data_IF_900660398453
#
_entry.id   IF_900660398453
#
_cell.length_a   1.000
_cell.length_b   1.000
_cell.length_c   1.000
_cell.angle_alpha   90.00
_cell.angle_beta   90.00
_cell.angle_gamma   90.00
#
_symmetry.space_group_name_H-M   'P 1'
#
loop_
_entity.id
_entity.type
_entity.pdbx_description
1 polymer ?
#
# COMPACT_ATOMS: atom_id res chain seq x y z
N UNK A 1 4.22 -4.57 -4.66
CA UNK A 1 4.20 -3.39 -4.40
C UNK A 1 3.18 -2.56 -5.72
N UNK A 2 2.34 -2.07 -5.10
CA UNK A 2 0.95 -0.84 -5.97
C UNK A 2 2.44 -0.19 -5.90
N UNK A 3 3.05 0.30 -7.03
CA UNK A 3 3.92 1.68 -7.15
C UNK A 3 3.21 2.93 -7.92
N UNK A 4 3.69 4.04 -7.57
CA UNK A 4 3.15 4.76 -8.49
C UNK A 4 3.58 4.24 -10.30
N UNK A 5 2.46 5.15 -10.88
CA UNK A 5 2.98 4.81 -12.54
C UNK A 5 3.71 5.82 -13.41
N UNK A 6 5.09 5.96 -12.63
CA UNK A 6 5.65 6.93 -13.20
C UNK A 6 6.20 6.60 -14.78
N UNK A 7 6.82 7.22 -15.82
CA UNK A 7 7.17 6.92 -16.98
C UNK A 7 8.81 6.86 -16.82
N UNK A 8 9.07 5.54 -16.46
CA UNK A 8 10.52 4.67 -15.74
C UNK A 8 11.32 4.24 -17.41
N UNK A 9 12.50 4.71 -17.55
CA UNK A 9 13.24 4.20 -18.73
C UNK A 9 13.65 3.01 -18.47
N UNK A 10 14.13 2.92 -17.00
CA UNK A 10 15.08 1.53 -16.39
C UNK A 10 14.80 1.48 -14.48
N UNK A 11 14.56 -0.07 -14.58
CA UNK A 11 14.41 -0.72 -13.52
C UNK A 11 15.77 -1.15 -12.87
N UNK A 12 16.02 -0.96 -11.06
CA UNK A 12 17.26 -1.84 -11.01
C UNK A 12 16.79 -2.06 -9.45
N UNK A 13 17.02 -4.04 -9.85
CA UNK A 13 16.77 -4.68 -8.43
C UNK A 13 17.68 -4.36 -7.54
N UNK A 14 17.36 -3.46 -6.57
CA UNK A 14 18.37 -3.25 -5.20
C UNK A 14 18.46 -4.53 -4.30
N UNK A 15 17.43 -5.08 -4.51
CA UNK A 15 17.32 -6.63 -3.54
C UNK A 15 16.42 -7.59 -4.49
N UNK A 16 16.82 -8.91 -4.12
CA UNK A 16 16.48 -9.77 -5.32
C UNK A 16 15.32 -10.90 -4.28
N UNK A 17 14.79 -10.46 -3.25
CA UNK A 17 14.23 -10.96 -2.14
C UNK A 17 12.87 -10.24 -1.34
N UNK A 18 12.15 -10.74 -0.92
CA UNK A 18 11.02 -9.99 -0.62
C UNK A 18 10.44 -10.57 1.11
N UNK A 19 9.91 -10.37 1.83
CA UNK A 19 9.32 -10.77 2.80
C UNK A 19 7.79 -10.72 2.26
N UNK A 20 7.28 -12.15 2.64
CA UNK A 20 6.25 -12.65 1.70
C UNK A 20 4.79 -12.47 2.93
N UNK A 21 5.26 -12.01 4.14
CA UNK A 21 4.52 -12.23 5.20
C UNK A 21 4.76 -13.16 6.39
N UNK A 22 5.41 -14.58 6.34
CA UNK A 22 5.78 -15.37 6.94
C UNK A 22 7.53 -15.28 7.19
N UNK A 23 7.72 -15.16 5.83
CA UNK A 23 9.17 -15.99 5.37
C UNK A 23 9.96 -14.80 4.53
N UNK A 24 11.51 -14.57 4.57
CA UNK A 24 12.00 -13.92 3.57
C UNK A 24 12.68 -14.73 2.52
N UNK A 25 11.69 -14.92 1.69
CA UNK A 25 12.31 -15.54 0.26
C UNK A 25 12.42 -14.73 -1.37
N UNK A 26 13.24 -15.47 -1.81
CA UNK A 26 13.82 -14.83 -3.46
C UNK A 26 12.21 -14.38 -4.08
N UNK A 27 12.41 -13.44 -4.86
CA UNK A 27 11.62 -13.03 -6.01
C UNK A 27 11.32 -14.32 -6.93
N UNK A 28 9.83 -14.29 -7.61
CA UNK A 28 9.72 -15.21 -8.43
C UNK A 28 9.89 -14.86 -9.93
N UNK A 29 9.90 -15.64 -10.76
CA UNK A 29 9.81 -15.36 -12.14
C UNK A 29 8.74 -14.22 -12.72
N UNK A 30 7.72 -14.36 -12.07
CA UNK A 30 6.36 -13.53 -11.86
C UNK A 30 6.06 -12.01 -11.67
N UNK A 31 6.96 -12.15 -10.46
CA UNK A 31 7.15 -10.87 -9.53
C UNK A 31 8.30 -10.15 -10.51
N UNK A 32 9.59 -10.42 -10.53
CA UNK A 32 10.52 -10.14 -11.45
C UNK A 32 10.02 -9.64 -12.55
N UNK A 33 9.31 -10.25 -13.59
CA UNK A 33 8.45 -9.68 -14.97
C UNK A 33 7.52 -8.36 -14.33
N UNK A 34 6.62 -8.47 -13.15
CA UNK A 34 5.58 -7.46 -13.06
C UNK A 34 6.96 -6.33 -12.51
N UNK A 35 7.79 -6.38 -12.07
CA UNK A 35 8.66 -4.98 -11.43
C UNK A 35 9.52 -4.77 -12.95
N UNK A 36 9.94 -5.56 -13.50
CA UNK A 36 10.54 -5.45 -14.58
C UNK A 36 9.72 -4.65 -15.86
N UNK A 37 8.82 -4.52 -15.93
CA UNK A 37 7.36 -4.63 -17.15
C UNK A 37 7.31 -2.97 -16.52
N UNK A 38 7.70 -2.37 -15.42
CA UNK A 38 7.46 -1.36 -15.49
C UNK A 38 8.81 -0.27 -15.76
N UNK A 39 9.96 -0.55 -16.93
CA UNK A 39 10.57 0.04 -17.80
C UNK A 39 10.05 0.03 -19.06
N UNK A 40 10.40 0.91 -19.90
CA UNK A 40 9.89 1.06 -21.09
C UNK A 40 8.77 1.52 -20.92
N UNK A 41 7.75 2.31 -20.93
CA UNK A 41 6.46 2.42 -20.76
C UNK A 41 6.51 3.11 -22.27
N UNK A 42 5.26 2.26 -22.58
CA UNK A 42 4.93 2.30 -24.29
C UNK A 42 4.21 3.98 -24.45
N UNK A 43 5.10 4.34 -25.47
CA UNK A 43 4.47 5.46 -25.74
C UNK A 43 5.26 6.57 -25.28
N UNK A 44 6.04 6.61 -23.79
CA UNK A 44 7.35 7.43 -23.79
C UNK A 44 8.93 6.64 -23.92
N UNK A 45 9.06 5.38 -24.04
CA UNK A 45 10.21 4.72 -24.53
C UNK A 45 10.32 3.61 -25.06
N UNK A 46 10.97 3.78 -26.31
CA UNK A 46 11.16 2.28 -27.44
C UNK A 46 11.51 1.53 -26.49
N UNK A 47 12.51 1.44 -25.51
CA UNK A 47 13.14 -0.06 -24.96
C UNK A 47 12.88 0.50 -23.66
N UNK A 48 12.83 -0.33 -22.48
CA UNK A 48 12.84 -0.32 -21.28
C UNK A 48 14.07 -0.92 -20.78
N UNK A 49 15.26 -0.87 -19.76
CA UNK A 49 16.10 -1.45 -19.02
C UNK A 49 15.89 -1.73 -17.91
N UNK A 50 16.43 -3.07 -17.81
CA UNK A 50 16.01 -4.04 -16.26
C UNK A 50 17.95 -4.53 -15.89
N UNK A 51 18.30 -3.98 -14.69
CA UNK A 51 19.67 -4.13 -14.24
C UNK A 51 19.43 -5.03 -12.78
N UNK A 52 20.23 -4.78 -12.18
CA UNK A 52 20.28 -5.90 -10.40
C UNK A 52 21.92 -5.39 -10.09
N UNK A 53 21.64 -4.51 -8.92
CA UNK A 53 22.58 -4.42 -7.84
C UNK A 53 23.29 -5.24 -7.42
N UNK A 54 22.53 -6.27 -7.04
CA UNK A 54 23.10 -7.89 -6.30
C UNK A 54 23.69 -8.88 -7.13
N UNK A 55 22.66 -9.52 -7.84
CA UNK A 55 22.52 -10.52 -8.77
C UNK A 55 21.94 -10.33 -10.38
N UNK A 56 22.65 -10.18 -11.25
CA UNK A 56 22.13 -9.39 -12.30
C UNK A 56 21.74 -10.84 -13.27
N UNK A 57 22.71 -11.95 -12.62
CA UNK A 57 22.09 -13.48 -13.17
C UNK A 57 21.45 -14.12 -12.90
N UNK A 58 20.86 -13.94 -11.60
CA UNK A 58 19.65 -14.77 -11.21
C UNK A 58 18.33 -13.54 -11.81
N UNK A 59 18.16 -12.02 -11.96
CA UNK A 59 16.65 -11.78 -12.47
C UNK A 59 16.87 -11.75 -13.73
N UNK A 60 18.50 -11.66 -14.69
CA UNK A 60 18.25 -12.51 -16.41
C UNK A 60 17.71 -14.04 -16.45
N UNK A 61 18.12 -14.61 -15.86
CA UNK A 61 17.97 -16.09 -15.59
C UNK A 61 16.11 -16.14 -15.14
N UNK A 62 15.63 -15.72 -14.31
CA UNK A 62 14.14 -15.68 -14.27
C UNK A 62 13.43 -14.85 -15.06
N UNK A 63 13.61 -13.84 -15.98
CA UNK A 63 12.96 -13.06 -17.04
C UNK A 63 12.98 -13.92 -18.21
N UNK A 64 14.26 -14.70 -18.11
CA UNK A 64 14.20 -15.84 -19.57
C UNK A 64 12.93 -17.12 -19.39
N UNK A 65 12.71 -17.14 -17.99
CA UNK A 65 12.47 -18.57 -17.64
C UNK A 65 10.48 -18.58 -18.31
N UNK A 66 10.42 -19.38 -18.81
CA UNK A 66 8.86 -19.70 -19.51
C UNK A 66 7.88 -19.14 -18.19
N UNK A 67 6.89 -18.71 -19.03
CA UNK A 67 5.78 -18.71 -17.76
C UNK A 67 5.06 -20.35 -17.85
N UNK A 68 5.04 -20.11 -15.96
CA UNK A 68 4.51 -21.69 -16.02
C UNK A 68 2.60 -21.32 -16.06
N UNK A 69 2.02 -22.25 -16.70
CA UNK A 69 0.68 -22.36 -16.69
C UNK A 69 0.13 -22.36 -15.16
N UNK A 70 -1.23 -21.29 -15.23
CA UNK A 70 -2.00 -21.12 -14.07
C UNK A 70 -2.42 -22.46 -13.28
N UNK A 71 -2.16 -23.58 -13.05
CA UNK A 71 -2.50 -24.26 -11.85
C UNK A 71 -3.72 -24.06 -11.04
N UNK A 72 -3.68 -23.03 -10.43
CA UNK A 72 -4.73 -22.90 -9.14
C UNK A 72 -5.49 -21.22 -9.65
N UNK A 73 -6.59 -21.26 -9.22
CA UNK A 73 -7.35 -20.00 -9.22
C UNK A 73 -7.31 -19.87 -7.53
N UNK A 74 -7.52 -17.99 -7.82
CA UNK A 74 -7.48 -17.25 -6.20
C UNK A 74 -8.97 -17.57 -6.05
N UNK A 75 -9.18 -17.59 -4.89
CA UNK A 75 -10.69 -17.05 -4.45
C UNK A 75 -10.60 -16.25 -3.25
N UNK A 76 -12.06 -15.49 -3.26
CA UNK A 76 -11.97 -14.39 -2.52
C UNK A 76 -12.59 -14.92 -0.43
N UNK A 77 -13.43 -14.41 -0.10
CA UNK A 77 -13.87 -15.22 0.70
C UNK A 77 -15.58 -15.03 0.21
N UNK A 78 -15.85 -16.11 0.89
CA UNK A 78 -17.12 -16.49 0.13
C UNK A 78 -18.41 -15.75 1.07
N UNK A 79 -19.30 -15.21 0.73
CA UNK A 79 -20.55 -14.18 0.93
C UNK A 79 -21.60 -14.88 2.13
N UNK A 80 -21.52 -16.59 1.52
CA UNK A 80 -22.54 -16.94 2.30
C UNK A 80 -22.06 -17.27 3.38
N UNK A 81 -20.86 -17.09 4.18
CA UNK A 81 -20.20 -17.49 5.18
C UNK A 81 -20.88 -15.97 6.17
N UNK A 82 -21.21 -15.15 5.92
CA UNK A 82 -21.94 -13.85 6.68
C UNK A 82 -23.29 -14.44 7.14
N UNK A 83 -23.77 -15.23 6.86
CA UNK A 83 -24.78 -15.63 7.85
C UNK A 83 -24.30 -16.95 8.65
N UNK A 84 -23.09 -17.28 9.43
CA UNK A 84 -22.82 -17.93 10.60
C UNK A 84 -22.95 -16.72 11.37
N UNK A 85 -23.62 -17.54 12.75
CA UNK A 85 -23.79 -16.76 14.12
C UNK A 85 -22.20 -16.52 14.89
N UNK A 86 -21.30 -15.90 14.16
CA UNK A 86 -19.63 -15.86 14.59
C UNK A 86 -19.71 -13.89 14.47
N UNK A 87 -18.49 -13.51 15.13
CA UNK A 87 -18.00 -12.37 15.13
C UNK A 87 -17.72 -12.36 13.68
N UNK A 88 -17.40 -11.29 12.66
CA UNK A 88 -16.72 -11.30 11.06
C UNK A 88 -15.57 -11.50 11.07
N UNK A 89 -14.68 -11.23 12.14
CA UNK A 89 -13.15 -11.44 12.23
C UNK A 89 -12.95 -12.89 11.83
N UNK A 90 -13.67 -13.45 13.59
CA UNK A 90 -13.60 -14.89 13.45
C UNK A 90 -13.99 -15.43 12.31
N UNK A 91 -14.81 -15.15 11.71
CA UNK A 91 -15.53 -16.37 10.53
C UNK A 91 -14.58 -16.12 9.61
N UNK A 92 -13.71 -15.03 9.28
CA UNK A 92 -12.74 -14.51 8.22
C UNK A 92 -11.56 -15.82 8.74
N UNK A 93 -10.69 -15.68 10.17
CA UNK A 93 -9.79 -16.26 10.50
C UNK A 93 -10.26 -17.85 9.61
N UNK A 94 -11.20 -18.04 10.54
CA UNK A 94 -11.45 -19.52 10.36
C UNK A 94 -11.50 -20.12 9.32
N UNK A 95 -12.36 -19.11 8.38
CA UNK A 95 -11.89 -19.68 6.83
C UNK A 95 -10.46 -19.39 6.45
N UNK A 96 -10.17 -18.39 6.66
CA UNK A 96 -8.64 -18.84 6.32
C UNK A 96 -7.90 -20.08 6.66
N UNK A 97 -7.87 -20.24 8.19
CA UNK A 97 -7.32 -21.48 8.58
C UNK A 97 -7.74 -22.81 8.04
N UNK A 98 -9.40 -22.65 7.33
CA UNK A 98 -9.34 -23.82 6.29
C UNK A 98 -8.07 -24.47 5.15
N UNK A 99 -8.11 -25.96 5.34
CA UNK A 99 -7.25 -26.08 3.94
C UNK A 99 -7.62 -25.63 2.36
N UNK A 100 -7.12 -25.42 2.02
CA UNK A 100 -7.07 -25.38 0.27
C UNK A 100 -7.40 -26.12 -0.53
N UNK A 101 -8.51 -26.17 -1.27
CA UNK A 101 -8.80 -26.88 -2.20
C UNK A 101 -7.58 -27.05 -3.01
N UNK A 102 -7.67 -28.31 -3.89
CA UNK A 102 -6.23 -28.60 -4.95
C UNK A 102 -6.55 -27.33 -6.39
N UNK A 103 -7.55 -27.05 -6.47
CA UNK A 103 -7.26 -26.10 -7.59
C UNK A 103 -7.58 -24.37 -7.28
N UNK A 104 -7.71 -24.21 -6.03
CA UNK A 104 -8.13 -22.67 -5.11
C UNK A 104 -6.80 -22.59 -4.20
N UNK A 105 -6.15 -21.08 -4.11
CA UNK A 105 -5.59 -20.42 -3.51
C UNK A 105 -6.42 -19.91 -2.69
N UNK A 106 -6.24 -19.29 -1.42
CA UNK A 106 -7.54 -18.24 -0.55
C UNK A 106 -6.44 -16.99 -1.35
N UNK A 107 -7.19 -16.02 -1.29
CA UNK A 107 -6.80 -14.62 -1.28
C UNK A 107 -6.81 -14.30 0.82
N UNK A 108 -5.68 -13.92 0.52
CA UNK A 108 -5.65 -13.46 2.38
C UNK A 108 -6.58 -12.19 2.94
N UNK A 109 -7.19 -12.26 3.87
CA UNK A 109 -7.74 -11.28 4.93
C UNK A 109 -7.32 -11.18 5.99
N UNK A 110 -5.85 -11.18 6.39
CA UNK A 110 -5.55 -10.75 7.23
C UNK A 110 -5.66 -9.04 7.17
N UNK A 111 -5.80 -8.48 6.16
CA UNK A 111 -5.20 -6.51 6.05
C UNK A 111 -7.17 -6.75 6.18
N UNK A 112 -7.64 -7.42 6.00
CA UNK A 112 -9.26 -6.85 5.85
C UNK A 112 -9.69 -7.02 7.51
N UNK A 113 -9.26 -8.11 8.21
CA UNK A 113 -9.65 -8.63 10.13
C UNK A 113 -9.03 -7.52 10.44
N UNK A 114 -7.58 -6.64 10.06
CA UNK A 114 -7.41 -5.20 10.98
C UNK A 114 -8.29 -4.25 10.54
N UNK A 115 -8.66 -3.87 9.03
CA UNK A 115 -9.79 -3.45 9.47
C UNK A 115 -10.78 -3.06 10.23
N UNK A 116 -11.33 -4.42 10.35
CA UNK A 116 -12.29 -4.86 10.77
C UNK A 116 -12.70 -4.60 12.33
N UNK A 117 -11.19 -4.67 12.72
CA UNK A 117 -10.92 -4.40 14.18
C UNK A 117 -10.42 -2.94 14.54
N UNK A 118 -10.67 -2.15 13.46
CA UNK A 118 -10.28 -0.75 13.80
C UNK A 118 -11.77 -0.21 13.69
N UNK A 119 -12.36 -0.73 12.86
CA UNK A 119 -14.18 -0.59 12.75
C UNK A 119 -14.71 -0.25 14.22
N UNK A 120 -14.58 -2.28 14.79
CA UNK A 120 -14.88 -2.55 15.88
C UNK A 120 -14.51 -1.02 17.02
N UNK A 121 -13.38 -0.96 17.00
CA UNK A 121 -12.93 0.18 18.28
C UNK A 121 -13.13 0.91 17.88
N UNK A 122 -13.33 1.48 16.89
CA UNK A 122 -14.02 2.93 16.42
C UNK A 122 -14.40 3.62 17.56
N UNK A 123 -13.91 4.83 18.23
CA UNK A 123 -14.49 5.61 19.24
C UNK A 123 -15.85 6.14 19.12
N UNK A 124 -16.32 5.99 18.06
CA UNK A 124 -18.00 6.33 17.49
C UNK A 124 -18.70 4.94 17.18
N UNK A 125 -20.03 4.51 18.13
CA UNK A 125 -21.36 3.69 17.51
C UNK A 125 -20.95 3.60 15.96
N UNK A 126 -21.10 3.24 14.94
CA UNK A 126 -21.19 2.61 13.05
C UNK A 126 -22.31 2.09 13.42
N UNK A 127 -23.76 2.53 12.40
CA UNK A 127 -24.99 2.09 12.85
C UNK A 127 -24.66 1.22 12.04
N UNK A 128 -23.91 0.65 10.82
CA UNK A 128 -23.89 -0.20 9.74
C UNK A 128 -23.53 -1.33 10.27
N UNK A 129 -22.72 -1.44 11.43
CA UNK A 129 -21.78 -2.32 12.00
C UNK A 129 -22.50 -3.74 11.72
N UNK A 130 -24.26 -4.02 11.80
CA UNK A 130 -24.61 -5.06 11.70
C UNK A 130 -25.22 -5.90 10.13
N UNK A 131 -24.78 -4.88 9.27
CA UNK A 131 -24.60 -5.10 7.67
C UNK A 131 -23.10 -5.68 7.16
N UNK A 132 -23.19 -7.02 7.57
CA UNK A 132 -22.04 -7.89 7.58
C UNK A 132 -21.33 -7.92 6.42
N UNK A 133 -22.28 -7.53 4.99
CA UNK A 133 -22.07 -7.53 3.43
C UNK A 133 -21.44 -5.86 3.24
N UNK A 134 -22.24 -4.69 4.09
CA UNK A 134 -21.92 -3.68 4.18
C UNK A 134 -20.38 -3.65 3.87
N UNK A 135 -20.21 -4.09 5.48
CA UNK A 135 -19.03 -4.06 6.32
C UNK A 135 -17.67 -4.39 5.59
N UNK A 136 -18.06 -6.33 5.09
CA UNK A 136 -17.25 -6.91 4.17
C UNK A 136 -16.90 -5.37 3.14
N UNK A 137 -17.73 -5.02 2.04
CA UNK A 137 -17.31 -4.36 1.49
C UNK A 137 -16.44 -3.02 1.73
N UNK A 138 -16.68 -2.63 2.81
CA UNK A 138 -15.58 -1.56 3.36
C UNK A 138 -13.88 -2.01 3.74
N UNK A 139 -13.82 -3.18 4.48
CA UNK A 139 -12.59 -3.82 5.10
C UNK A 139 -11.85 -4.45 3.92
N UNK A 140 -12.86 -4.84 2.55
CA UNK A 140 -12.15 -5.41 1.41
C UNK A 140 -11.30 -4.28 0.44
N UNK A 141 -11.22 -2.84 0.80
CA UNK A 141 -10.75 -1.84 0.24
C UNK A 141 -9.55 -1.98 0.19
N UNK A 142 -9.19 -2.35 -0.80
CA UNK A 142 -7.11 -2.13 -0.93
C UNK A 142 -6.19 -1.22 -0.41
N UNK A 143 -5.75 -1.27 0.67
CA UNK A 143 -4.72 -0.02 1.23
C UNK A 143 -4.17 -0.76 2.08
N UNK A 144 -2.23 0.01 2.44
CA UNK A 144 -2.05 -0.99 3.73
C UNK A 144 -2.31 -0.04 4.79
N UNK A 145 -2.76 -0.71 5.58
CA UNK A 145 -3.04 0.09 7.25
C UNK A 145 -1.70 0.61 7.53
N UNK A 146 -0.20 0.02 7.68
CA UNK A 146 0.50 0.74 8.18
C UNK A 146 0.53 2.35 7.69
N UNK A 147 0.36 2.53 6.49
CA UNK A 147 0.29 3.99 5.97
C UNK A 147 -0.76 4.96 6.87
N UNK A 148 -0.43 5.54 8.24
CA UNK A 148 -1.16 6.05 8.61
C UNK A 148 -2.38 6.90 8.35
N UNK A 149 -1.77 7.86 7.24
CA UNK A 149 -2.68 8.93 6.57
C UNK A 149 -3.90 8.42 5.73
N UNK A 150 -3.68 7.10 4.95
CA UNK A 150 -4.29 6.73 4.71
C UNK A 150 -5.14 5.75 4.93
N UNK A 151 -5.14 4.98 6.39
CA UNK A 151 -5.73 4.80 7.21
C UNK A 151 -7.03 5.29 7.94
N UNK A 152 -6.30 7.10 8.47
CA UNK A 152 -6.90 8.06 8.54
C UNK A 152 -7.86 8.32 7.46
N UNK A 153 -7.69 8.45 6.62
CA UNK A 153 -9.04 9.28 5.56
C UNK A 153 -9.95 8.30 5.39
N UNK A 154 -9.58 6.53 5.24
CA UNK A 154 -10.33 5.34 5.00
C UNK A 154 -11.49 5.84 6.45
N UNK A 155 -10.80 5.72 7.43
CA UNK A 155 -12.33 5.84 8.78
C UNK A 155 -12.45 6.66 8.65
N UNK A 156 -12.14 8.22 8.26
CA UNK A 156 -13.02 8.53 8.25
C UNK A 156 -14.04 8.86 7.14
N UNK A 157 -14.06 8.45 6.12
CA UNK A 157 -14.86 7.42 4.95
C UNK A 157 -15.88 7.11 5.67
N UNK A 158 -15.35 6.02 6.56
CA UNK A 158 -16.34 5.07 7.02
C UNK A 158 -17.03 5.91 7.98
N UNK A 159 -17.15 6.74 8.44
CA UNK A 159 -17.89 7.70 9.56
C UNK A 159 -19.63 7.76 8.50
N UNK A 160 -19.35 8.48 7.51
CA UNK A 160 -20.63 8.44 6.57
C UNK A 160 -20.02 7.53 5.38
N UNK A 161 -20.22 6.87 4.98
CA UNK A 161 -19.62 6.00 3.87
C UNK A 161 -20.36 5.93 2.49
N UNK A 162 -21.91 6.24 2.91
CA UNK A 162 -22.74 6.77 2.12
C UNK A 162 -23.09 8.45 1.28
N UNK A 163 -22.67 9.04 1.80
CA UNK A 163 -22.37 10.13 1.35
C UNK A 163 -21.09 10.62 0.80
N UNK A 164 -21.15 11.56 -0.35
CA UNK A 164 -19.94 12.05 -0.99
C UNK A 164 -19.25 12.44 -0.26
N UNK A 165 -18.05 12.39 -0.74
CA UNK A 165 -16.58 12.86 -0.20
C UNK A 165 -15.79 13.73 -1.06
N UNK A 166 -15.08 14.95 -0.48
CA UNK A 166 -14.59 15.53 -1.39
C UNK A 166 -13.26 14.73 -1.58
N UNK A 167 -13.06 15.59 -2.85
CA UNK A 167 -11.67 14.93 -4.08
C UNK A 167 -10.22 14.74 -2.02
N UNK A 168 -9.10 14.14 -2.03
CA UNK A 168 -8.22 14.69 -0.91
C UNK A 168 -7.49 15.99 -1.39
N UNK A 169 -7.30 16.91 -0.40
CA UNK A 169 -6.43 18.16 -0.70
C UNK A 169 -5.24 17.87 -0.70
N UNK A 170 -4.71 18.82 -1.57
CA UNK A 170 -3.08 18.73 -1.90
C UNK A 170 -2.28 18.32 -0.09
N UNK A 171 -1.03 18.01 0.08
CA UNK A 171 -0.31 17.57 0.66
C UNK A 171 0.23 18.70 1.41
N UNK A 172 0.27 19.10 2.55
CA UNK A 172 1.16 20.18 3.07
C UNK A 172 2.45 20.32 3.33
N UNK A 173 2.55 18.79 3.38
CA UNK A 173 4.36 18.26 2.72
C UNK A 173 4.73 18.15 1.69
N UNK A 174 5.58 18.77 1.14
CA UNK A 174 6.07 18.72 -0.39
C UNK A 174 7.53 17.79 -0.09
N UNK A 175 7.46 17.09 0.81
CA UNK A 175 8.37 15.50 0.69
C UNK A 175 7.75 14.60 -0.42
N UNK A 176 9.11 14.10 -0.77
CA UNK A 176 8.69 12.59 -1.72
C UNK A 176 7.78 11.76 -0.31
N UNK A 177 7.85 11.37 1.16
CA UNK A 177 6.94 11.01 1.34
C UNK A 177 5.67 11.45 1.48
N UNK A 178 5.22 12.77 1.52
CA UNK A 178 3.87 13.21 2.02
C UNK A 178 3.57 12.93 0.42
N UNK A 179 4.25 13.44 -1.02
CA UNK A 179 3.48 13.01 -2.20
C UNK A 179 3.22 11.81 -2.29
N UNK A 180 4.11 10.47 -1.92
CA UNK A 180 3.57 9.27 -1.99
C UNK A 180 1.89 9.13 -0.93
N UNK A 181 2.64 9.40 -0.38
CA UNK A 181 1.18 9.21 0.56
C UNK A 181 -0.32 9.95 0.21
N UNK A 182 0.19 11.12 -0.36
CA UNK A 182 -1.42 11.80 -1.16
C UNK A 182 -1.88 10.84 -2.64
N UNK A 183 -0.41 10.26 -2.99
CA UNK A 183 -1.20 9.52 -4.37
C UNK A 183 -2.01 8.44 -3.71
N UNK A 184 -1.57 7.22 -2.94
CA UNK A 184 -2.52 6.68 -2.12
C UNK A 184 -3.46 6.94 -1.62
N UNK A 185 -3.78 7.93 -1.38
CA UNK A 185 -4.85 9.20 -1.05
C UNK A 185 -5.72 8.71 -1.83
N UNK A 186 -5.43 9.35 -2.97
CA UNK A 186 -5.78 9.38 -4.40
C UNK A 186 -6.57 8.40 -4.76
N UNK A 187 -5.44 7.33 -4.73
CA UNK A 187 -5.80 5.75 -5.03
C UNK A 187 -6.95 5.07 -3.98
N UNK A 188 -7.19 5.31 -2.93
CA UNK A 188 -7.99 4.86 -1.82
C UNK A 188 -9.40 5.77 -2.17
N UNK A 189 -9.59 7.42 -2.28
CA UNK A 189 -10.80 7.74 -2.75
C UNK A 189 -11.25 7.28 -3.81
N UNK A 190 -10.87 6.91 -5.19
CA UNK A 190 -10.89 6.30 -6.50
C UNK A 190 -11.51 5.12 -6.16
N UNK A 191 -11.16 4.26 -5.30
CA UNK A 191 -11.60 3.00 -5.11
C UNK A 191 -13.01 2.86 -3.90
N UNK A 192 -12.48 4.03 -3.15
CA UNK A 192 -13.82 3.74 -2.17
C UNK A 192 -15.34 4.29 -2.75
N UNK A 193 -14.90 5.52 -3.36
CA UNK A 193 -15.59 5.94 -4.47
C UNK A 193 -16.71 4.83 -5.16
N UNK A 194 -15.60 4.46 -5.89
CA UNK A 194 -16.39 3.41 -7.08
C UNK A 194 -17.53 2.26 -5.56
N UNK A 195 -16.73 1.86 -4.81
CA UNK A 195 -17.65 1.24 -4.14
C UNK A 195 -19.09 1.37 -3.35
N UNK A 196 -18.89 2.93 -3.02
CA UNK A 196 -19.62 3.38 -2.30
C UNK A 196 -21.05 4.38 -3.31
N UNK A 197 -20.81 4.10 -4.37
CA UNK A 197 -21.35 5.11 -5.95
C UNK A 197 -21.45 6.06 -5.73
N UNK A 198 -20.25 6.63 -5.10
CA UNK A 198 -20.43 8.47 -4.49
C UNK A 198 -20.08 8.91 -6.13
N UNK A 199 -20.72 10.25 -6.39
CA UNK A 199 -20.62 11.08 -7.64
C UNK A 199 -19.27 12.17 -7.09
N UNK A 200 -18.27 11.32 -8.17
CA UNK A 200 -16.96 12.15 -8.16
C UNK A 200 -16.48 12.82 -8.82
N UNK A 201 -15.66 13.62 -9.03
CA UNK A 201 -14.93 14.75 -10.41
C UNK A 201 -13.73 13.62 -10.69
N UNK A 202 -14.06 12.64 -11.75
CA UNK A 202 -12.65 11.70 -12.30
C UNK A 202 -11.80 12.82 -13.35
N UNK A 203 -11.99 13.83 -13.60
CA UNK A 203 -11.19 14.58 -14.05
C UNK A 203 -10.17 15.64 -13.09
N UNK A 204 -10.61 16.05 -12.06
CA UNK A 204 -10.00 16.44 -10.57
C UNK A 204 -8.86 15.63 -10.22
N UNK A 205 -9.82 14.49 -10.09
CA UNK A 205 -8.81 13.19 -9.39
C UNK A 205 -7.49 12.75 -10.44
N UNK A 206 -7.76 12.80 -11.83
CA UNK A 206 -6.99 12.85 -12.80
C UNK A 206 -5.97 13.65 -12.91
N UNK A 207 -5.91 14.63 -12.84
CA UNK A 207 -5.28 15.95 -12.60
C UNK A 207 -4.52 16.08 -11.52
N UNK A 208 -4.65 16.01 -10.66
CA UNK A 208 -4.01 15.70 -9.04
C UNK A 208 -2.98 14.37 -8.76
N UNK A 209 -3.47 13.30 -9.50
CA UNK A 209 -2.62 12.15 -9.76
C UNK A 209 -1.56 12.59 -11.19
N UNK A 210 -1.74 13.17 -12.38
CA UNK A 210 -0.78 13.44 -13.40
C UNK A 210 0.15 14.40 -12.57
N UNK A 211 -0.37 15.43 -11.76
CA UNK A 211 0.29 16.66 -10.95
C UNK A 211 1.64 15.81 -9.86
N UNK A 212 0.90 14.83 -8.82
CA UNK A 212 1.35 14.15 -8.01
C UNK A 212 2.70 13.23 -8.68
N UNK A 213 2.29 12.81 -9.70
CA UNK A 213 3.40 11.94 -10.58
C UNK A 213 4.52 13.02 -10.88
N UNK A 214 4.21 14.17 -11.72
CA UNK A 214 5.39 14.84 -12.45
C UNK A 214 6.17 14.94 -11.45
N UNK A 215 5.62 16.07 -10.21
CA UNK A 215 6.24 16.74 -9.26
C UNK A 215 7.04 15.35 -8.63
N UNK A 216 6.84 14.13 -8.08
CA UNK A 216 7.67 12.88 -8.17
C UNK A 216 8.99 12.78 -8.76
N UNK A 217 8.34 12.69 -10.12
CA UNK A 217 9.61 12.14 -11.22
C UNK A 217 10.39 13.46 -10.88
N UNK A 218 9.73 15.15 -10.93
CA UNK A 218 11.09 15.82 -10.81
C UNK A 218 12.05 15.71 -9.38
N UNK A 219 11.78 15.59 -8.61
CA UNK A 219 12.66 15.08 -7.15
C UNK A 219 12.99 13.88 -7.36
N UNK A 220 12.55 13.16 -7.93
CA UNK A 220 13.70 11.78 -8.29
C UNK A 220 15.07 11.81 -9.23
N UNK A 221 14.51 12.90 -9.86
CA UNK A 221 15.30 13.09 -11.21
C UNK A 221 16.44 14.34 -10.25
N UNK A 222 16.13 15.41 -9.38
CA UNK A 222 17.27 16.49 -8.97
C UNK A 222 17.98 15.93 -7.54
N UNK A 223 17.41 14.59 -7.53
CA UNK A 223 18.33 14.01 -6.95
C UNK A 223 20.17 13.14 -7.24
N UNK A 224 20.20 13.72 -8.68
CA UNK A 224 21.63 13.68 -9.26
C UNK A 224 21.87 11.74 -9.44
N UNK A 225 20.94 10.71 -9.37
CA UNK A 225 21.25 9.33 -9.30
C UNK A 225 21.88 9.13 -8.10
N UNK A 226 21.98 9.66 -6.95
CA UNK A 226 22.38 9.43 -5.95
C UNK A 226 21.34 8.98 -4.90
N UNK A 227 20.89 7.77 -4.90
CA UNK A 227 19.60 7.42 -4.17
C UNK A 227 20.66 6.48 -3.17
N UNK A 228 20.79 7.32 -2.15
CA UNK A 228 21.26 7.01 -0.93
C UNK A 228 20.05 6.36 0.47
N UNK A 229 19.99 5.35 0.39
CA UNK A 229 18.71 5.09 1.33
C UNK A 229 19.68 5.77 3.21
N UNK A 230 19.45 6.78 3.53
CA UNK A 230 19.18 7.23 4.70
C UNK A 230 18.61 7.07 6.45
N UNK A 231 20.09 7.19 7.11
CA UNK A 231 18.99 6.57 8.10
C UNK A 231 18.24 7.81 8.96
N UNK A 232 16.59 7.80 8.93
CA UNK A 232 16.08 8.85 9.53
C UNK A 232 15.68 9.49 10.49
N UNK A 233 16.97 8.50 11.41
CA UNK A 233 17.10 9.06 12.61
C UNK A 233 18.54 10.54 12.34
N UNK A 234 19.69 10.11 12.12
CA UNK A 234 21.03 10.99 11.88
C UNK A 234 21.47 11.01 10.80
N UNK A 235 20.86 10.82 9.18
CA UNK A 235 21.06 11.16 8.65
C UNK A 235 22.35 9.99 7.66
N UNK A 236 23.07 8.98 8.04
CA UNK A 236 23.90 7.95 7.65
C UNK A 236 23.35 7.31 6.66
N UNK A 237 24.21 7.13 5.68
CA UNK A 237 23.80 6.33 4.68
C UNK A 237 23.50 4.73 4.95
N UNK A 238 22.93 4.09 4.97
CA UNK A 238 22.08 2.63 5.28
C UNK A 238 22.23 1.72 3.59
N UNK A 239 23.04 0.59 4.08
CA UNK A 239 23.48 -0.41 2.98
C UNK A 239 21.57 -0.49 2.97
N UNK A 240 21.67 -0.72 1.25
CA UNK A 240 20.07 -1.48 0.93
C UNK A 240 19.43 -2.77 1.41
N UNK A 241 20.52 -3.35 1.31
CA UNK A 241 19.99 -4.58 2.61
C UNK A 241 19.54 -4.37 3.72
N UNK A 242 19.46 -3.33 4.14
CA UNK A 242 19.51 -2.82 5.53
C UNK A 242 17.73 -2.77 6.22
N UNK A 243 17.14 -3.66 6.55
CA UNK A 243 15.98 -3.53 6.05
C UNK A 243 15.19 -2.56 7.27
N UNK A 244 15.51 -1.37 7.75
CA UNK A 244 15.18 -0.54 9.11
C UNK A 244 15.67 0.64 8.68
N UNK A 245 14.19 1.26 8.81
CA UNK A 245 14.04 2.71 8.64
C UNK A 245 15.56 3.80 9.08
N UNK A 246 16.13 3.07 10.61
CA UNK A 246 16.91 3.99 11.36
C UNK A 246 18.30 2.96 11.29
N UNK A 247 19.57 3.51 11.44
CA UNK A 247 20.78 2.61 11.94
C UNK A 247 20.31 2.22 13.26
N UNK A 248 21.53 1.13 13.79
CA UNK A 248 21.40 0.47 15.16
C UNK A 248 22.13 1.68 16.16
N UNK A 249 22.97 2.31 15.81
CA UNK A 249 23.21 3.81 17.06
C UNK A 249 21.78 4.40 17.29
N UNK A 250 20.96 5.08 16.30
CA UNK A 250 19.71 5.40 16.39
C UNK A 250 18.74 4.92 17.36
N UNK A 251 18.52 3.38 17.22
CA UNK A 251 17.69 2.54 17.77
C UNK A 251 18.23 2.48 19.06
N UNK A 252 19.54 1.83 19.06
CA UNK A 252 19.84 1.79 20.69
C UNK A 252 20.13 3.31 21.24
N UNK A 253 20.15 4.48 20.96
CA UNK A 253 19.96 5.80 21.52
C UNK A 253 18.63 6.35 21.94
N UNK A 254 17.78 5.60 21.93
CA UNK A 254 16.20 6.10 21.47
C UNK A 254 15.67 6.92 21.36
N UNK A 255 15.88 6.90 19.55
CA UNK A 255 15.40 8.71 18.45
C UNK A 255 14.03 7.62 18.25
N UNK A 256 13.85 6.51 18.07
CA UNK A 256 12.47 6.09 18.29
C UNK A 256 11.26 6.46 18.77
N UNK A 257 11.48 6.97 20.16
CA UNK A 257 10.54 7.28 20.99
C UNK A 257 10.08 9.05 19.91
N UNK A 258 11.27 9.94 20.11
CA UNK A 258 10.49 11.32 19.60
C UNK A 258 10.64 11.27 18.17
N UNK A 259 10.40 10.46 17.40
CA UNK A 259 10.18 10.04 15.65
C UNK A 259 8.52 9.70 15.98
N UNK A 260 7.88 9.01 16.53
CA UNK A 260 6.89 8.93 16.79
C UNK A 260 5.59 9.59 17.73
N UNK A 261 6.53 10.79 18.63
CA UNK A 261 5.97 11.94 19.31
C UNK A 261 5.73 12.97 18.48
N UNK A 262 6.63 13.37 17.46
CA UNK A 262 6.43 14.34 16.58
C UNK A 262 5.35 14.40 15.71
N UNK A 263 5.20 12.65 15.26
CA UNK A 263 4.03 12.43 14.52
C UNK A 263 2.97 12.74 14.90
N UNK A 264 2.88 12.61 16.39
CA UNK A 264 1.67 12.58 16.76
C UNK A 264 1.31 14.52 17.40
N UNK A 265 1.87 15.04 17.49
CA UNK A 265 1.90 16.13 18.11
C UNK A 265 1.43 17.29 16.64
N UNK A 266 1.46 16.23 15.29
CA UNK A 266 1.29 17.61 14.28
C UNK A 266 -0.27 17.48 13.77
N UNK A 267 -1.19 17.34 14.97
CA UNK A 267 -2.56 17.59 14.46
C UNK A 267 -3.07 18.12 15.38
N UNK A 268 -3.73 19.49 15.57
CA UNK A 268 -4.95 20.18 16.07
C UNK A 268 -5.58 19.47 16.82
N UNK A 269 -5.60 19.50 18.22
CA UNK A 269 -6.52 18.89 18.55
C UNK A 269 -7.61 20.33 18.83
N UNK A 270 -8.86 19.89 18.36
CA UNK A 270 -10.11 20.61 18.50
C UNK A 270 -9.94 21.17 19.59
N UNK A 271 -9.65 22.42 19.54
CA UNK A 271 -9.79 22.97 21.01
C UNK A 271 -11.34 23.88 20.24
N UNK A 272 -12.41 23.30 21.24
CA UNK A 272 -13.93 23.76 20.99
C UNK A 272 -14.84 22.92 22.05
N UNK A 273 -14.13 23.23 23.04
CA UNK A 273 -15.24 22.92 23.99
C UNK A 273 -15.73 24.65 24.91
N UNK A 274 -16.59 24.90 24.43
CA UNK A 274 -17.42 25.57 25.26
C UNK A 274 -18.94 25.61 24.88
#
# INVERSE_FOLDING_TARGET
>A
GMGINLPIRRVVFMNTSKFDGTDKRRLEAEEIRQIAGRAGRYGYYDVGYVQSALDVEYIGKKLEEPLQPLTKARTGFPEVLLDIDMELDEIIEAWEGTKNLAFYDKISMTESVKKYRYLKNYRRKLSYMEDRKFVLSLITCPFDVKDREVLRLWLWYCEKPTEDHNCPMLPQDFTLEGLESYYKQLDLYTQFSGRMNWEIDREEVAVNREWAQSVIGEMLEDDKGQFEKKCRGCGVVLPWDYDFPICQDCYHSGVKDDMVRRSMHRYPHDRNRR
#
